data_IF_749971684995
#
_entry.id   IF_749971684995
#
_cell.length_a   1.000
_cell.length_b   1.000
_cell.length_c   1.000
_cell.angle_alpha   90.00
_cell.angle_beta   90.00
_cell.angle_gamma   90.00
#
_symmetry.space_group_name_H-M   'P 1'
#
loop_
_entity.id
_entity.type
_entity.pdbx_description
1 polymer ?
#
# COMPACT_ATOMS: atom_id res chain seq x y z
N UNK A 1 -5.97 4.33 19.85
CA UNK A 1 -5.50 2.82 19.05
C UNK A 1 -6.37 2.95 17.45
N UNK A 2 -5.45 2.53 16.80
CA UNK A 2 -5.83 2.48 15.31
C UNK A 2 -6.87 1.67 15.24
N UNK A 3 -7.72 2.02 14.52
CA UNK A 3 -9.23 0.79 13.98
C UNK A 3 -8.59 -0.34 13.34
N UNK A 4 -9.50 -0.80 13.03
CA UNK A 4 -9.37 -2.51 12.83
C UNK A 4 -10.31 -2.30 11.16
N UNK A 5 -11.59 -1.69 10.85
CA UNK A 5 -12.78 -1.88 10.17
C UNK A 5 -12.53 -1.07 9.15
N UNK A 6 -12.67 -1.23 7.91
CA UNK A 6 -12.82 -0.75 6.80
C UNK A 6 -14.19 -0.91 6.22
N UNK A 7 -14.63 0.56 5.83
CA UNK A 7 -15.98 0.93 5.86
C UNK A 7 -16.04 1.44 4.39
N UNK A 8 -16.88 0.83 3.52
CA UNK A 8 -16.46 0.69 2.07
C UNK A 8 -18.29 1.75 1.73
N UNK A 9 -18.48 2.68 1.23
CA UNK A 9 -19.13 3.34 0.53
C UNK A 9 -19.43 3.76 -0.81
N UNK A 10 -20.59 2.61 -1.14
CA UNK A 10 -20.57 2.50 -3.12
C UNK A 10 -22.23 3.10 -3.29
N UNK A 11 -23.02 3.30 -2.58
CA UNK A 11 -24.20 4.07 -2.82
C UNK A 11 -24.74 5.42 -2.47
N UNK A 12 -25.68 6.48 -3.24
CA UNK A 12 -25.88 7.26 -2.53
C UNK A 12 -26.04 7.71 -1.18
N UNK A 13 -25.44 8.34 -0.90
CA UNK A 13 -25.77 8.45 0.54
C UNK A 13 -25.07 9.78 1.61
N UNK A 14 -25.59 10.29 2.51
CA UNK A 14 -24.84 11.35 3.14
C UNK A 14 -24.34 10.72 4.48
N UNK A 15 -22.92 11.00 4.92
CA UNK A 15 -21.96 10.35 6.53
C UNK A 15 -22.44 12.23 6.88
N UNK A 16 -22.20 11.72 8.14
CA UNK A 16 -22.36 13.30 9.31
C UNK A 16 -21.65 12.14 10.44
N UNK A 17 -21.63 13.49 11.39
CA UNK A 17 -20.78 13.16 12.79
C UNK A 17 -22.23 13.17 13.70
N UNK A 18 -21.87 12.47 14.90
CA UNK A 18 -22.60 12.58 16.07
C UNK A 18 -21.64 11.64 17.59
N UNK A 19 -22.10 12.17 17.90
CA UNK A 19 -21.16 11.53 19.41
C UNK A 19 -20.55 10.52 18.67
N UNK A 20 -19.09 10.59 18.43
CA UNK A 20 -18.51 9.57 17.84
C UNK A 20 -18.29 8.72 16.88
N UNK A 21 -19.76 8.90 15.99
CA UNK A 21 -20.28 8.07 15.23
C UNK A 21 -20.26 8.46 14.14
N UNK A 22 -19.55 7.83 12.84
CA UNK A 22 -19.77 7.83 11.60
C UNK A 22 -21.20 7.62 11.48
N UNK A 23 -22.58 8.45 10.94
CA UNK A 23 -23.28 8.11 10.96
C UNK A 23 -23.71 7.94 9.00
N UNK A 24 -24.05 7.14 8.92
CA UNK A 24 -24.30 6.63 7.34
C UNK A 24 -25.72 6.41 6.98
N UNK A 25 -26.20 7.39 6.40
CA UNK A 25 -27.58 7.55 5.40
C UNK A 25 -27.66 7.19 4.04
N UNK A 26 -29.05 6.30 4.29
CA UNK A 26 -29.23 6.28 2.49
C UNK A 26 -30.70 6.08 2.13
N UNK A 27 -31.67 6.16 1.32
CA UNK A 27 -32.73 5.94 0.72
C UNK A 27 -33.83 4.61 1.79
N UNK A 28 -32.77 3.49 2.30
CA UNK A 28 -33.46 2.71 2.88
C UNK A 28 -32.55 2.57 4.65
N UNK A 29 -32.02 2.85 4.79
CA UNK A 29 -31.16 2.69 6.22
C UNK A 29 -30.34 3.76 6.75
N UNK A 30 -29.94 3.89 8.25
CA UNK A 30 -28.97 4.58 8.87
C UNK A 30 -28.44 3.72 9.40
N UNK A 31 -27.20 4.05 9.60
CA UNK A 31 -26.10 2.60 10.51
C UNK A 31 -25.16 3.83 11.33
N UNK A 32 -24.78 3.43 12.20
CA UNK A 32 -23.94 4.12 13.06
C UNK A 32 -22.55 3.51 13.72
N UNK A 33 -21.65 3.97 12.91
CA UNK A 33 -20.38 3.42 13.14
C UNK A 33 -19.36 3.68 14.28
N UNK A 34 -19.04 3.66 14.86
CA UNK A 34 -17.81 4.41 16.28
C UNK A 34 -16.38 4.05 15.71
N UNK A 35 -16.41 5.81 15.43
CA UNK A 35 -14.73 5.98 14.91
C UNK A 35 -13.77 5.54 14.97
N UNK A 36 -13.73 4.91 16.80
CA UNK A 36 -12.50 4.26 16.87
C UNK A 36 -12.25 2.52 16.38
N UNK A 37 -13.33 2.26 15.56
CA UNK A 37 -13.38 1.54 15.14
C UNK A 37 -12.88 1.11 13.69
N UNK A 38 -13.22 2.39 12.98
CA UNK A 38 -12.30 2.80 11.67
C UNK A 38 -10.93 2.99 11.33
N UNK A 39 -10.36 2.62 10.51
CA UNK A 39 -9.43 2.70 10.10
C UNK A 39 -9.34 3.12 8.70
N UNK A 40 -9.92 2.58 8.02
CA UNK A 40 -10.43 3.20 6.48
C UNK A 40 -11.59 3.59 5.97
N UNK A 41 -11.59 4.82 5.75
CA UNK A 41 -13.45 4.66 4.73
C UNK A 41 -13.18 5.20 3.11
N UNK A 42 -13.50 4.14 2.89
CA UNK A 42 -13.19 4.05 1.00
C UNK A 42 -14.74 4.45 0.12
N UNK A 43 -14.70 5.50 -0.39
CA UNK A 43 -15.88 6.01 -0.66
C UNK A 43 -15.74 5.90 -2.49
N UNK A 44 -16.44 4.88 -2.73
CA UNK A 44 -16.15 4.04 -4.16
C UNK A 44 -17.22 4.73 -4.92
N UNK A 45 -18.01 5.66 -4.71
CA UNK A 45 -18.89 6.56 -5.57
C UNK A 45 -18.56 8.44 -5.71
N UNK A 46 -18.39 8.75 -6.74
CA UNK A 46 -18.77 9.84 -6.57
C UNK A 46 -20.01 11.13 -5.20
N UNK A 47 -21.71 10.42 -5.64
CA UNK A 47 -22.57 10.46 -4.82
C UNK A 47 -22.83 10.26 -3.54
N UNK A 48 -21.93 11.42 -2.87
CA UNK A 48 -21.52 11.04 -1.42
C UNK A 48 -22.12 12.58 -0.81
N UNK A 49 -22.73 12.92 -0.15
CA UNK A 49 -22.45 13.90 0.86
C UNK A 49 -21.75 14.22 2.09
N UNK A 50 -20.34 14.48 2.56
CA UNK A 50 -20.13 14.43 3.76
C UNK A 50 -20.10 15.52 4.55
N UNK A 51 -20.17 15.38 5.86
CA UNK A 51 -20.18 16.81 6.72
C UNK A 51 -19.23 17.75 7.22
N UNK A 52 -18.31 18.44 7.60
CA UNK A 52 -17.07 19.39 7.15
C UNK A 52 -16.17 18.33 8.64
N UNK A 53 -17.71 18.44 9.84
CA UNK A 53 -17.34 18.45 10.98
C UNK A 53 -17.33 16.64 10.71
N UNK A 54 -17.81 15.23 10.11
CA UNK A 54 -16.80 14.08 9.89
C UNK A 54 -15.73 14.16 8.97
N UNK A 55 -15.41 15.36 8.18
CA UNK A 55 -13.77 15.25 7.96
C UNK A 55 -13.33 15.92 9.04
N UNK A 56 -13.30 16.66 9.89
CA UNK A 56 -12.86 17.24 10.74
C UNK A 56 -12.09 15.79 11.66
N UNK A 57 -13.33 15.10 12.13
CA UNK A 57 -12.73 14.10 13.08
C UNK A 57 -12.31 12.98 12.63
N UNK A 58 -12.34 12.49 11.44
CA UNK A 58 -11.67 11.32 10.26
C UNK A 58 -10.35 12.23 10.63
N UNK A 59 -9.73 12.65 10.29
CA UNK A 59 -8.65 13.67 10.30
C UNK A 59 -8.12 13.46 11.45
N UNK A 60 -8.61 13.73 12.93
CA UNK A 60 -8.78 13.97 13.88
C UNK A 60 -7.58 12.49 14.72
N UNK A 61 -8.59 11.67 14.13
CA UNK A 61 -8.28 10.41 14.14
C UNK A 61 -7.59 9.41 13.68
N UNK A 62 -6.94 10.09 12.77
CA UNK A 62 -5.96 9.55 11.36
C UNK A 62 -6.41 8.59 10.44
N UNK A 63 -8.55 8.61 10.46
CA UNK A 63 -8.56 7.53 9.37
C UNK A 63 -8.14 8.03 8.35
N UNK A 64 -7.64 6.73 7.35
CA UNK A 64 -7.96 7.03 5.72
C UNK A 64 -8.80 6.96 5.42
N UNK A 65 -9.05 8.33 4.25
CA UNK A 65 -10.26 8.46 3.52
C UNK A 65 -9.85 8.27 1.86
N UNK A 66 -10.07 7.18 1.45
CA UNK A 66 -9.96 7.38 -0.18
C UNK A 66 -11.24 7.48 -0.87
N UNK A 67 -10.94 8.55 -2.10
CA UNK A 67 -11.63 9.17 -2.68
C UNK A 67 -11.65 8.69 -4.27
N UNK A 68 -12.72 8.00 -4.62
CA UNK A 68 -12.85 7.16 -6.15
C UNK A 68 -13.62 8.01 -7.18
N UNK A 69 -13.17 8.27 -8.28
CA UNK A 69 -14.03 8.42 -9.42
C UNK A 69 -15.12 7.92 -9.78
N UNK A 70 -15.66 8.58 -11.25
CA UNK A 70 -17.00 8.01 -11.86
C UNK A 70 -16.73 6.44 -11.98
N UNK A 71 -15.80 6.07 -12.50
CA UNK A 71 -15.45 4.85 -12.67
C UNK A 71 -15.03 4.06 -11.30
N UNK A 72 -15.09 4.47 -10.27
CA UNK A 72 -14.35 3.86 -9.41
C UNK A 72 -13.01 3.34 -8.60
N UNK A 73 -12.68 4.10 -9.65
CA UNK A 73 -11.15 4.43 -8.96
C UNK A 73 -10.03 5.11 -8.10
N UNK A 74 -9.62 5.05 -6.96
CA UNK A 74 -9.00 5.47 -6.31
C UNK A 74 -8.14 6.75 -6.89
N UNK A 75 -8.98 8.03 -6.91
CA UNK A 75 -8.12 9.01 -7.10
C UNK A 75 -7.77 10.27 -6.27
N UNK A 76 -8.44 10.35 -4.78
CA UNK A 76 -7.09 11.27 -3.75
C UNK A 76 -7.68 10.80 -2.59
N UNK A 77 -6.74 10.97 -1.73
CA UNK A 77 -7.28 10.49 -0.27
C UNK A 77 -6.85 12.20 0.33
N UNK A 78 -7.76 11.69 1.77
CA UNK A 78 -7.54 13.24 2.90
C UNK A 78 -6.26 12.65 3.78
N UNK A 79 -5.60 13.84 3.79
CA UNK A 79 -4.46 13.79 4.51
C UNK A 79 -4.59 15.24 5.36
N UNK A 80 -4.11 14.77 6.93
CA UNK A 80 -4.05 15.56 7.78
C UNK A 80 -2.78 16.89 7.51
N UNK A 81 -2.78 18.26 7.97
CA UNK A 81 -1.63 19.08 7.20
C UNK A 81 -0.65 18.81 8.06
N UNK A 82 -0.86 17.99 9.02
CA UNK A 82 0.71 17.81 9.84
C UNK A 82 0.49 16.34 10.55
N UNK A 83 1.44 15.92 10.12
CA UNK A 83 1.63 14.25 10.91
C UNK A 83 1.88 13.88 12.40
N UNK A 84 2.78 14.96 12.77
CA UNK A 84 3.01 14.89 13.90
C UNK A 84 3.89 16.31 14.30
N UNK A 85 3.81 16.61 15.44
CA UNK A 85 4.16 18.07 16.05
C UNK A 85 5.11 18.34 15.78
N UNK A 86 6.58 17.55 15.63
CA UNK A 86 8.05 17.90 14.96
C UNK A 86 8.15 17.52 13.29
N UNK A 87 7.01 17.77 12.73
CA UNK A 87 7.34 17.67 11.34
C UNK A 87 8.26 18.01 10.96
N UNK A 88 8.28 19.45 10.93
CA UNK A 88 9.67 20.26 10.18
C UNK A 88 11.10 19.80 10.62
N UNK A 89 11.30 19.32 11.87
CA UNK A 89 12.59 18.73 12.33
C UNK A 89 12.72 17.18 11.52
N UNK A 90 11.45 16.36 10.97
CA UNK A 90 11.48 15.16 10.77
C UNK A 90 11.73 15.25 8.95
N UNK A 91 11.28 16.49 8.31
CA UNK A 91 10.88 17.04 7.11
C UNK A 91 13.11 17.73 6.88
N UNK A 92 13.47 18.13 7.60
CA UNK A 92 14.82 18.19 7.63
C UNK A 92 16.09 17.24 7.57
N UNK A 93 15.52 16.45 8.80
CA UNK A 93 16.42 14.87 8.77
C UNK A 93 15.89 13.87 7.39
N UNK A 94 14.73 14.51 6.87
CA UNK A 94 14.45 13.37 5.35
C UNK A 94 15.73 14.32 3.95
N UNK A 95 15.34 15.10 4.27
CA UNK A 95 16.18 15.56 3.32
C UNK A 95 17.62 15.89 3.24
N UNK A 96 18.15 15.70 4.74
CA UNK A 96 19.89 15.36 4.75
C UNK A 96 20.16 14.02 4.73
N UNK A 97 19.21 12.60 4.46
CA UNK A 97 19.33 11.71 4.46
C UNK A 97 20.54 11.16 3.87
N UNK A 98 21.08 10.41 3.98
CA UNK A 98 22.47 9.89 3.41
C UNK A 98 22.54 8.88 2.20
N UNK A 99 23.11 9.24 1.24
CA UNK A 99 22.78 8.31 -0.07
C UNK A 99 23.10 7.42 -0.15
N UNK A 100 24.15 6.57 0.98
CA UNK A 100 24.61 5.18 0.89
C UNK A 100 23.40 4.43 1.70
N UNK A 101 22.95 5.13 2.90
CA UNK A 101 21.97 4.76 3.37
C UNK A 101 20.54 3.96 2.76
N UNK A 102 20.13 5.85 1.99
CA UNK A 102 19.27 5.27 1.22
C UNK A 102 19.79 4.16 0.27
N UNK A 103 20.50 3.93 -0.50
CA UNK A 103 20.87 2.65 -1.01
C UNK A 103 20.85 1.18 -0.94
N UNK A 104 21.67 1.34 0.91
CA UNK A 104 21.36 0.19 1.64
C UNK A 104 19.91 -0.13 1.66
N UNK A 105 18.97 0.69 2.31
CA UNK A 105 17.80 0.44 2.62
C UNK A 105 17.22 0.15 1.75
N UNK A 106 17.09 0.46 0.15
CA UNK A 106 16.10 0.58 -0.92
C UNK A 106 16.42 -1.17 -1.33
N UNK A 107 17.80 -1.14 -1.09
CA UNK A 107 18.38 -2.75 -1.86
C UNK A 107 17.74 -3.74 -1.13
N UNK A 108 17.63 -3.92 0.47
CA UNK A 108 17.07 -4.49 1.21
C UNK A 108 15.56 -4.77 0.95
N UNK A 109 14.80 -3.29 0.82
CA UNK A 109 13.66 -3.84 0.31
C UNK A 109 12.92 -4.26 -0.89
N UNK A 110 13.98 -4.17 -1.94
CA UNK A 110 13.85 -4.50 -2.99
C UNK A 110 14.62 -6.40 -2.93
N UNK A 111 15.27 -6.54 -2.35
CA UNK A 111 15.79 -8.09 -1.98
C UNK A 111 14.54 -8.80 -1.33
N UNK A 112 13.52 -7.82 -0.31
CA UNK A 112 12.50 -8.87 0.00
C UNK A 112 11.27 -9.12 -0.80
N UNK A 113 10.86 -7.74 -1.66
CA UNK A 113 10.26 -8.01 -3.10
C UNK A 113 10.39 -9.70 -3.87
N UNK A 114 11.68 -9.32 -4.56
CA UNK A 114 12.23 -10.43 -5.41
C UNK A 114 12.11 -12.02 -4.40
N UNK A 115 12.35 -11.80 -3.08
CA UNK A 115 12.51 -13.35 -2.41
C UNK A 115 10.52 -13.69 -2.54
N UNK A 116 9.51 -12.30 -1.91
CA UNK A 116 8.27 -12.40 -1.82
C UNK A 116 7.78 -13.16 -2.86
N UNK A 117 8.14 -12.82 -4.48
CA UNK A 117 8.08 -13.02 -5.90
C UNK A 117 8.60 -14.49 -5.84
N UNK A 118 9.64 -14.93 -5.38
CA UNK A 118 10.02 -16.59 -5.31
C UNK A 118 9.03 -17.49 -4.64
N UNK A 119 9.01 -16.72 -3.76
CA UNK A 119 8.12 -17.50 -2.31
C UNK A 119 6.65 -17.93 -2.90
N UNK A 120 5.95 -16.86 -3.73
CA UNK A 120 4.48 -17.08 -4.53
C UNK A 120 5.10 -18.51 -5.78
N UNK A 121 6.10 -17.88 -6.27
CA UNK A 121 5.93 -18.95 -7.34
C UNK A 121 6.14 -20.18 -7.10
N UNK A 122 7.07 -20.22 -6.02
CA UNK A 122 7.29 -21.79 -5.40
C UNK A 122 5.65 -22.37 -5.04
N UNK A 123 4.96 -21.40 -4.13
CA UNK A 123 3.70 -21.79 -3.87
C UNK A 123 2.63 -22.03 -4.66
N UNK A 124 2.72 -21.75 -5.81
CA UNK A 124 1.82 -22.02 -7.38
C UNK A 124 2.25 -23.25 -8.35
N UNK A 125 3.46 -24.16 -7.24
CA UNK A 125 3.94 -25.20 -8.02
C UNK A 125 5.23 -25.03 -9.08
N UNK A 126 5.59 -23.46 -9.46
CA UNK A 126 6.41 -22.76 -10.59
C UNK A 126 7.63 -23.03 -9.98
N UNK A 127 8.53 -24.28 -9.46
CA UNK A 127 9.74 -24.58 -8.47
C UNK A 127 11.17 -23.65 -9.53
N UNK A 128 11.18 -24.41 -10.75
CA UNK A 128 12.24 -24.13 -11.43
C UNK A 128 11.89 -22.48 -11.80
N UNK A 129 11.08 -21.93 -11.56
CA UNK A 129 10.81 -20.29 -11.73
C UNK A 129 11.45 -19.73 -10.86
N UNK A 130 10.58 -20.07 -9.53
CA UNK A 130 11.37 -19.56 -8.58
C UNK A 130 12.28 -19.68 -7.69
N UNK A 131 13.27 -21.04 -8.17
CA UNK A 131 14.56 -21.03 -8.23
C UNK A 131 15.39 -19.69 -8.73
N UNK A 132 15.13 -19.81 -10.12
CA UNK A 132 15.61 -18.67 -11.11
C UNK A 132 15.06 -17.21 -10.46
N UNK A 133 14.39 -16.79 -9.78
CA UNK A 133 13.88 -15.75 -8.98
C UNK A 133 15.32 -15.74 -7.68
N UNK A 134 15.49 -16.49 -7.02
CA UNK A 134 16.31 -16.24 -5.94
C UNK A 134 17.29 -16.06 -6.38
N UNK A 135 17.83 -16.65 -8.00
CA UNK A 135 19.55 -16.78 -8.45
C UNK A 135 19.78 -15.19 -8.40
N UNK A 136 18.72 -14.57 -8.94
CA UNK A 136 18.84 -12.99 -9.15
C UNK A 136 19.14 -12.62 -7.97
N UNK A 137 18.13 -12.59 -6.87
CA UNK A 137 18.16 -11.90 -5.34
C UNK A 137 19.84 -12.42 -5.06
N UNK A 138 20.38 -13.47 -5.13
CA UNK A 138 21.68 -13.47 -4.85
C UNK A 138 22.70 -13.17 -5.60
N UNK A 139 22.44 -12.35 -6.64
CA UNK A 139 23.36 -11.48 -7.36
C UNK A 139 23.08 -9.73 -7.31
N UNK A 140 22.26 -9.44 -6.25
CA UNK A 140 21.42 -8.18 -6.23
C UNK A 140 22.73 -7.34 -5.64
N UNK A 141 22.99 -6.50 -5.84
CA UNK A 141 23.88 -5.17 -5.84
C UNK A 141 23.34 -3.98 -5.21
N UNK A 142 23.96 -3.38 -4.21
CA UNK A 142 23.64 -2.06 -4.15
C UNK A 142 23.17 -1.21 -5.23
N UNK A 143 21.83 -0.29 -5.20
CA UNK A 143 21.00 0.26 -5.69
C UNK A 143 21.14 -0.59 -7.22
N UNK A 144 21.01 -1.88 -7.06
CA UNK A 144 20.46 -2.59 -8.51
C UNK A 144 21.08 -2.41 -9.71
N UNK A 145 22.33 -1.96 -10.19
CA UNK A 145 22.76 -1.53 -11.48
C UNK A 145 23.04 -1.81 -12.87
N UNK A 146 22.51 -3.49 -12.47
CA UNK A 146 22.12 -4.56 -13.27
C UNK A 146 20.91 -5.03 -13.38
N UNK A 147 19.77 -4.11 -12.67
CA UNK A 147 18.57 -4.37 -13.29
C UNK A 147 17.94 -5.65 -13.08
N UNK A 148 18.56 -6.27 -11.62
CA UNK A 148 18.09 -7.63 -11.12
C UNK A 148 16.67 -7.55 -10.83
N UNK A 149 16.24 -6.76 -10.06
CA UNK A 149 14.69 -6.60 -10.14
C UNK A 149 13.73 -6.63 -10.99
N UNK A 150 13.89 -5.86 -12.41
CA UNK A 150 13.30 -5.67 -13.57
C UNK A 150 13.11 -7.21 -14.32
N UNK A 151 14.28 -8.12 -14.25
CA UNK A 151 14.46 -9.19 -14.45
C UNK A 151 13.70 -10.27 -13.70
N UNK A 152 13.98 -10.23 -12.33
CA UNK A 152 12.41 -11.19 -11.57
C UNK A 152 11.47 -10.90 -11.84
N UNK A 153 10.52 -9.43 -12.04
CA UNK A 153 9.47 -9.19 -12.33
C UNK A 153 9.22 -10.00 -13.34
N UNK A 154 9.78 -9.30 -14.34
CA UNK A 154 9.44 -10.18 -15.76
C UNK A 154 9.36 -11.71 -15.75
N UNK A 155 10.54 -12.29 -15.11
CA UNK A 155 10.04 -13.62 -14.79
C UNK A 155 8.82 -13.89 -14.48
N UNK A 156 8.42 -13.51 -13.04
CA UNK A 156 7.68 -13.13 -12.14
C UNK A 156 6.17 -13.32 -12.84
N UNK A 157 5.80 -12.26 -13.62
CA UNK A 157 4.74 -11.49 -14.33
C UNK A 157 4.46 -12.53 -16.03
N UNK A 158 5.53 -12.88 -16.17
CA UNK A 158 5.31 -13.80 -17.51
C UNK A 158 4.96 -16.02 -16.81
N UNK A 159 5.18 -15.64 -15.84
CA UNK A 159 5.24 -16.97 -15.30
C UNK A 159 3.84 -17.19 -14.53
N UNK A 160 3.12 -16.02 -14.15
CA UNK A 160 1.78 -15.92 -13.96
C UNK A 160 0.65 -15.56 -14.77
N UNK A 161 0.74 -14.61 -15.39
CA UNK A 161 0.06 -14.26 -16.61
C UNK A 161 0.25 -14.56 -18.09
N UNK A 162 1.32 -15.18 -18.31
CA UNK A 162 1.91 -15.76 -19.90
C UNK A 162 2.87 -14.60 -20.51
N UNK A 163 4.15 -15.57 -21.35
CA UNK A 163 4.93 -14.60 -21.93
C UNK A 163 4.43 -13.08 -22.65
N UNK A 164 3.44 -13.50 -23.23
CA UNK A 164 2.71 -11.95 -23.88
C UNK A 164 2.35 -11.01 -22.78
N UNK A 165 2.27 -11.48 -21.21
CA UNK A 165 2.11 -10.21 -20.62
C UNK A 165 2.39 -8.77 -20.33
N UNK A 166 2.35 -7.84 -20.51
CA UNK A 166 2.82 -6.52 -20.14
C UNK A 166 1.82 -5.68 -19.56
N UNK A 167 2.81 -5.07 -18.39
CA UNK A 167 1.97 -4.29 -17.64
C UNK A 167 1.31 -2.97 -18.29
N UNK A 168 1.60 -2.64 -19.13
CA UNK A 168 1.61 -1.82 -20.29
C UNK A 168 0.26 -2.00 -21.19
N UNK A 169 -0.33 -2.93 -21.15
CA UNK A 169 -1.89 -3.66 -21.91
C UNK A 169 -2.97 -3.32 -21.22
N UNK A 170 -3.54 -2.49 -21.87
CA UNK A 170 -5.21 -2.67 -21.41
C UNK A 170 -5.83 -3.36 -21.15
N UNK A 171 -6.24 -4.17 -19.78
CA UNK A 171 -7.00 -5.54 -19.53
C UNK A 171 -7.36 -5.33 -17.77
N UNK A 172 -8.40 -6.21 -17.83
CA UNK A 172 -9.14 -6.29 -16.46
C UNK A 172 -7.89 -6.87 -15.49
N UNK A 173 -6.93 -7.41 -15.52
CA UNK A 173 -5.76 -7.77 -14.91
C UNK A 173 -4.91 -6.74 -14.65
N UNK A 174 -4.57 -6.22 -15.54
CA UNK A 174 -3.80 -4.57 -14.98
C UNK A 174 -4.26 -3.70 -14.39
N UNK A 175 -5.89 -3.48 -14.87
CA UNK A 175 -6.68 -2.95 -13.70
C UNK A 175 -6.97 -3.06 -12.37
N UNK A 176 -6.58 -4.40 -11.97
CA UNK A 176 -7.10 -4.98 -11.21
C UNK A 176 -5.71 -4.91 -10.28
N UNK A 177 -4.52 -5.15 -10.70
CA UNK A 177 -3.33 -4.54 -10.16
C UNK A 177 -2.64 -3.34 -9.44
N UNK A 178 -3.06 -2.54 -10.43
CA UNK A 178 -3.14 -1.09 -10.33
C UNK A 178 -4.15 -0.61 -9.70
N UNK A 179 -5.49 -0.99 -9.00
CA UNK A 179 -6.53 -0.61 -8.45
C UNK A 179 -5.60 -1.48 -7.16
N UNK A 180 -5.64 -2.41 -7.16
CA UNK A 180 -4.84 -2.97 -5.15
C UNK A 180 -3.42 -2.19 -5.09
N UNK A 181 -2.55 -1.89 -6.14
CA UNK A 181 -1.17 -1.47 -6.00
C UNK A 181 -1.74 0.00 -5.35
N UNK A 182 -2.97 0.77 -5.80
CA UNK A 182 -3.51 2.45 -5.26
C UNK A 182 -3.75 2.25 -4.10
N UNK A 183 -4.66 0.94 -3.46
CA UNK A 183 -5.12 0.95 -2.17
C UNK A 183 -4.22 0.86 -1.11
N UNK A 184 -3.17 0.25 -1.45
CA UNK A 184 -1.84 -0.30 -0.34
C UNK A 184 -1.23 1.17 -0.53
N UNK A 185 -0.49 1.45 -1.35
CA UNK A 185 -0.12 3.24 -1.77
C UNK A 185 -0.58 4.13 -0.83
N UNK A 186 -1.66 3.85 -1.09
CA UNK A 186 -2.52 5.03 -0.07
C UNK A 186 -2.36 4.56 1.55
N UNK A 187 -2.14 3.49 2.31
CA UNK A 187 -1.67 3.14 3.65
C UNK A 187 -0.78 3.98 3.72
N UNK A 188 0.38 3.21 2.89
CA UNK A 188 1.94 3.44 2.98
C UNK A 188 2.26 5.04 3.01
N UNK A 189 1.57 5.95 2.12
CA UNK A 189 1.29 7.22 1.68
C UNK A 189 0.85 7.96 3.59
N UNK A 190 -0.32 7.86 4.00
CA UNK A 190 -0.77 7.92 5.43
C UNK A 190 0.24 7.97 6.08
N UNK A 191 0.87 6.81 6.34
CA UNK A 191 1.79 6.67 7.18
C UNK A 191 2.80 6.87 7.42
N UNK A 192 3.92 7.51 5.98
CA UNK A 192 4.73 8.61 5.65
C UNK A 192 4.30 10.11 6.01
N UNK A 193 3.15 10.22 6.38
CA UNK A 193 3.09 11.65 6.40
C UNK A 193 2.75 11.68 7.64
N UNK A 194 1.96 10.80 8.25
CA UNK A 194 1.96 10.67 10.31
C UNK A 194 3.48 10.36 10.94
N UNK A 195 4.33 10.20 9.96
CA UNK A 195 5.41 10.26 10.60
C UNK A 195 6.61 11.34 10.32
N UNK A 196 5.70 11.99 9.32
CA UNK A 196 6.24 13.65 9.16
C UNK A 196 7.38 13.69 8.15
N UNK A 197 7.27 12.49 7.56
CA UNK A 197 7.93 12.61 6.21
C UNK A 197 7.19 13.67 4.72
N UNK A 198 7.70 13.68 3.60
CA UNK A 198 7.18 13.85 2.89
C UNK A 198 7.26 12.65 1.77
N UNK A 199 5.62 12.15 0.61
CA UNK A 199 5.83 11.23 0.11
C UNK A 199 6.89 11.29 -1.43
N UNK A 200 7.30 12.74 -1.50
CA UNK A 200 7.97 13.10 -2.75
C UNK A 200 9.00 12.91 -3.18
N UNK A 201 10.03 12.17 -1.54
CA UNK A 201 11.36 12.44 -1.67
C UNK A 201 11.53 10.75 -1.49
N UNK A 202 11.84 10.32 -2.39
CA UNK A 202 11.80 8.94 -2.36
C UNK A 202 13.20 8.52 -2.34
N UNK A 203 13.95 6.92 -2.02
CA UNK A 203 15.33 6.26 -1.97
C UNK A 203 15.91 6.18 -3.18
N UNK A 204 14.93 5.64 -4.36
CA UNK A 204 15.47 5.65 -5.60
C UNK A 204 14.70 5.91 -6.65
N UNK A 205 13.40 6.34 -6.63
CA UNK A 205 12.73 6.83 -6.93
C UNK A 205 12.54 8.06 -6.80
N UNK A 206 12.94 8.96 -7.98
CA UNK A 206 13.21 10.40 -8.08
C UNK A 206 12.16 11.26 -9.60
N UNK A 207 11.41 10.28 -9.69
CA UNK A 207 10.26 10.99 -10.82
C UNK A 207 9.18 12.70 -10.67
N UNK A 208 9.71 13.54 -11.23
CA UNK A 208 9.31 14.88 -10.83
C UNK A 208 7.85 14.63 -10.96
N UNK A 209 7.52 13.76 -11.64
CA UNK A 209 5.21 13.78 -11.60
C UNK A 209 5.22 12.75 -10.88
N UNK A 210 5.73 11.67 -9.71
CA UNK A 210 5.32 11.64 -9.13
C UNK A 210 5.25 11.87 -7.89
N UNK A 211 4.17 12.15 -7.05
CA UNK A 211 3.94 12.41 -6.04
C UNK A 211 4.07 11.80 -4.26
N UNK A 212 4.33 10.30 -4.78
CA UNK A 212 4.18 9.63 -4.13
C UNK A 212 5.64 8.11 -4.11
N UNK A 213 6.62 9.23 -4.82
CA UNK A 213 8.12 8.30 -4.75
C UNK A 213 8.73 7.31 -3.27
N UNK A 214 8.16 8.23 -2.61
CA UNK A 214 8.93 7.08 -1.04
C UNK A 214 7.85 6.15 -0.72
N UNK A 215 6.25 6.64 -0.93
CA UNK A 215 5.61 5.00 -0.59
C UNK A 215 5.57 4.30 -1.61
N UNK A 216 5.96 4.59 -2.89
CA UNK A 216 6.24 4.00 -4.11
C UNK A 216 7.43 2.78 -3.83
N UNK A 217 8.60 3.35 -2.96
CA UNK A 217 9.67 2.41 -2.79
C UNK A 217 9.54 1.65 -1.29
N UNK A 218 8.59 2.14 -0.65
CA UNK A 218 8.55 1.16 0.41
C UNK A 218 7.39 0.19 0.82
N UNK A 219 6.60 0.37 -0.14
CA UNK A 219 5.54 -0.90 -0.46
C UNK A 219 5.97 -2.01 -1.57
N UNK A 220 7.28 -1.74 -1.69
CA UNK A 220 7.51 -2.91 -2.82
C UNK A 220 7.37 -4.10 -2.12
N UNK A 221 7.94 -5.00 -0.81
CA UNK A 221 7.84 -6.39 -0.63
C UNK A 221 6.01 -5.95 -0.24
N UNK A 222 5.30 -5.69 -0.61
CA UNK A 222 4.01 -5.96 -0.48
C UNK A 222 2.93 -5.89 -1.70
N UNK A 223 3.61 -5.63 -2.66
CA UNK A 223 2.95 -5.91 -3.80
C UNK A 223 2.44 -7.60 -4.76
N UNK A 224 3.19 -8.17 -4.05
CA UNK A 224 2.66 -9.68 -4.53
C UNK A 224 1.76 -10.04 -3.43
N UNK A 225 1.27 -9.37 -2.41
CA UNK A 225 0.10 -9.47 -1.61
C UNK A 225 -1.15 -9.46 -2.76
N UNK A 226 -0.88 -8.22 -3.45
CA UNK A 226 -2.15 -8.02 -4.49
C UNK A 226 -1.88 -9.02 -5.82
N UNK A 227 -0.59 -9.26 -6.14
CA UNK A 227 -0.36 -10.14 -7.45
C UNK A 227 -1.21 -11.41 -7.13
N UNK A 228 -1.06 -11.71 -6.23
CA UNK A 228 -1.68 -13.21 -5.59
C UNK A 228 -3.13 -13.23 -5.17
N UNK A 229 -4.21 -12.08 -5.11
CA UNK A 229 -5.21 -11.70 -4.90
C UNK A 229 -5.56 -11.72 -6.69
N UNK A 230 -5.01 -11.09 -7.54
CA UNK A 230 -5.01 -11.07 -8.69
C UNK A 230 -5.06 -12.23 -9.69
N UNK A 231 -3.57 -12.80 -9.24
CA UNK A 231 -3.76 -14.42 -10.51
C UNK A 231 -4.66 -15.31 -9.81
N UNK A 232 -4.80 -15.33 -8.53
CA UNK A 232 -5.95 -16.60 -7.82
C UNK A 232 -7.73 -16.06 -8.51
N UNK A 233 -7.91 -14.78 -8.98
CA UNK A 233 -8.77 -14.62 -9.35
C UNK A 233 -8.53 -14.25 -11.32
N UNK A 234 -7.74 -14.33 -12.18
CA UNK A 234 -7.49 -13.82 -12.92
C UNK A 234 -8.66 -14.58 -14.12
N UNK A 235 -9.21 -15.12 -13.97
CA UNK A 235 -10.10 -15.38 -14.86
C UNK A 235 -11.55 -15.13 -14.49
N UNK A 236 -11.64 -13.83 -13.88
CA UNK A 236 -12.95 -13.03 -13.35
C UNK A 236 -13.18 -12.09 -14.26
N UNK A 237 -13.61 -11.08 -14.79
CA UNK A 237 -13.94 -10.06 -14.61
C UNK A 237 -13.46 -8.90 -13.83
N UNK A 238 -12.97 -7.77 -14.00
CA UNK A 238 -12.57 -6.14 -12.83
C UNK A 238 -13.35 -6.24 -11.83
N UNK A 239 -14.65 -6.21 -12.10
CA UNK A 239 -15.56 -6.13 -11.02
C UNK A 239 -15.39 -7.07 -10.00
N UNK A 240 -15.21 -8.52 -10.38
CA UNK A 240 -15.20 -9.38 -9.53
C UNK A 240 -13.97 -9.55 -8.82
N UNK A 241 -12.64 -9.32 -9.28
CA UNK A 241 -11.09 -9.08 -8.79
C UNK A 241 -11.17 -7.99 -7.69
N UNK A 242 -11.84 -7.01 -8.15
CA UNK A 242 -11.50 -5.88 -7.38
C UNK A 242 -12.33 -6.12 -5.90
N UNK A 243 -13.36 -6.96 -5.83
CA UNK A 243 -14.09 -7.45 -4.40
C UNK A 243 -13.56 -8.11 -3.88
N UNK A 244 -12.42 -9.16 -4.61
CA UNK A 244 -11.22 -9.74 -3.53
C UNK A 244 -10.52 -9.22 -2.93
N UNK A 245 -9.82 -7.79 -4.29
CA UNK A 245 -9.12 -7.68 -3.32
C UNK A 245 -9.53 -6.20 -2.05
N UNK A 246 -10.88 -6.65 -1.47
CA UNK A 246 -11.24 -5.82 -0.18
C UNK A 246 -11.04 -6.82 0.55
N UNK A 247 -10.26 -8.08 0.41
CA UNK A 247 -10.08 -9.08 1.56
C UNK A 247 -8.61 -8.57 2.50
N UNK A 248 -7.65 -7.20 1.48
CA UNK A 248 -6.37 -7.27 2.23
C UNK A 248 -7.11 -6.31 3.75
N UNK A 249 -7.83 -5.65 3.67
CA UNK A 249 -8.47 -5.30 4.78
C UNK A 249 -9.11 -5.83 6.01
N UNK A 250 -9.18 -7.26 5.57
CA UNK A 250 -9.75 -8.25 6.74
C UNK A 250 -8.76 -9.20 7.20
N UNK A 251 -8.09 -9.66 6.45
CA UNK A 251 -6.97 -10.58 6.49
C UNK A 251 -5.92 -10.45 7.42
N UNK A 252 -5.48 -11.26 8.03
CA UNK A 252 -3.84 -11.29 9.11
C UNK A 252 -3.19 -11.99 7.98
N UNK A 253 -2.01 -11.30 8.31
CA UNK A 253 -0.60 -11.57 7.87
C UNK A 253 0.06 -12.09 8.60
N UNK A 254 1.57 -13.26 8.85
CA UNK A 254 1.72 -13.23 9.90
C UNK A 254 3.51 -12.25 9.92
N UNK A 255 3.69 -11.61 10.68
CA UNK A 255 4.21 -10.50 10.95
C UNK A 255 5.39 -10.39 12.45
N UNK A 256 6.51 -10.12 12.50
CA UNK A 256 6.98 -10.50 13.96
C UNK A 256 6.40 -11.50 15.00
N UNK A 257 6.49 -12.50 14.64
CA UNK A 257 6.31 -13.68 15.00
C UNK A 257 4.37 -13.52 15.69
N UNK A 258 3.57 -12.69 14.96
CA UNK A 258 2.25 -12.70 15.20
C UNK A 258 1.09 -12.64 14.17
N UNK A 259 -0.09 -13.01 14.05
CA UNK A 259 -1.01 -12.62 12.76
C UNK A 259 -0.92 -11.28 13.32
N UNK A 260 -1.24 -10.39 12.71
CA UNK A 260 -1.83 -8.69 12.41
C UNK A 260 -2.34 -8.58 11.32
N UNK A 261 -3.34 -7.65 11.47
CA UNK A 261 -3.92 -6.57 9.69
C UNK A 261 -2.70 -6.24 9.05
N UNK A 262 -3.25 -5.96 7.60
CA UNK A 262 -2.05 -5.56 6.80
C UNK A 262 -2.06 -3.93 7.62
N UNK A 263 -3.03 -3.31 7.55
CA UNK A 263 -2.49 -2.25 7.80
C UNK A 263 -1.52 -1.58 9.09
N UNK A 264 -1.76 -3.03 10.07
CA UNK A 264 -0.93 -2.58 11.10
C UNK A 264 0.52 -2.90 11.05
N UNK A 265 0.52 -3.91 9.68
CA UNK A 265 2.01 -3.98 9.57
C UNK A 265 2.46 -2.95 8.53
N UNK A 266 1.99 -2.51 7.89
CA UNK A 266 2.37 -1.16 6.98
C UNK A 266 2.50 0.26 7.97
N UNK A 267 2.08 0.26 8.96
CA UNK A 267 2.16 1.59 9.69
C UNK A 267 4.02 0.95 10.82
N UNK A 268 3.98 -0.21 11.27
CA UNK A 268 5.35 -0.57 12.11
C UNK A 268 5.97 -0.52 11.21
N UNK A 269 5.93 -1.29 9.64
CA UNK A 269 6.58 -1.08 9.06
C UNK A 269 7.35 -0.12 8.18
N UNK A 270 6.28 0.93 7.76
CA UNK A 270 6.99 2.35 7.72
C UNK A 270 7.56 2.75 8.34
N UNK A 271 7.36 2.98 9.91
CA UNK A 271 7.61 3.75 11.37
C UNK A 271 8.95 3.29 11.38
N UNK A 272 9.75 1.52 11.07
CA UNK A 272 10.81 0.96 11.76
C UNK A 272 11.96 1.56 9.97
N UNK A 273 11.10 1.36 8.60
CA UNK A 273 11.94 2.34 7.79
C UNK A 273 12.44 3.42 7.76
N UNK A 274 11.66 4.56 7.93
CA UNK A 274 11.71 5.68 8.49
C UNK A 274 12.61 5.75 9.51
N UNK A 275 13.00 4.79 10.38
CA UNK A 275 13.80 4.96 11.89
C UNK A 275 15.42 4.50 10.96
N UNK A 276 15.18 3.33 10.55
CA UNK A 276 16.15 3.06 9.92
C UNK A 276 16.98 4.43 8.50
N UNK A 277 16.01 4.86 8.53
CA UNK A 277 16.53 6.19 7.21
C UNK A 277 17.66 6.75 8.32
N UNK A 278 17.27 7.03 9.50
CA UNK A 278 17.50 8.43 10.36
C UNK A 278 18.74 7.70 11.40
N UNK A 279 18.62 6.50 11.77
CA UNK A 279 19.76 5.74 12.41
C UNK A 279 19.94 4.35 11.74
N UNK A 280 20.84 4.18 10.95
CA UNK A 280 21.04 2.52 9.87
C UNK A 280 21.10 1.74 10.58
N UNK A 281 21.83 1.57 11.84
CA UNK A 281 21.89 0.86 12.46
C UNK A 281 20.72 -0.04 13.17
N UNK A 282 19.56 0.39 13.18
CA UNK A 282 18.67 -0.46 13.64
C UNK A 282 18.11 -1.32 12.56
N UNK A 283 18.43 -1.27 11.25
CA UNK A 283 18.35 -2.11 10.08
C UNK A 283 16.54 -1.68 9.36
N UNK A 284 16.37 -2.66 8.24
CA UNK A 284 14.68 -2.27 7.47
C UNK A 284 13.97 -4.11 8.62
N UNK A 285 13.12 -3.68 8.59
CA UNK A 285 12.28 -5.01 9.41
C UNK A 285 11.64 -6.00 7.60
N UNK A 286 12.02 -6.93 8.58
CA UNK A 286 11.96 -8.38 7.51
C UNK A 286 10.34 -8.53 7.11
N UNK A 287 9.68 -8.27 5.93
CA UNK A 287 8.11 -8.63 5.60
C UNK A 287 8.27 -9.93 4.59
N UNK A 288 8.06 -10.91 4.98
CA UNK A 288 7.35 -12.44 3.90
C UNK A 288 6.08 -12.28 4.05
N UNK A 289 5.36 -12.89 2.42
CA UNK A 289 3.88 -13.19 2.13
C UNK A 289 3.67 -14.71 2.39
#
# INVERSE_FOLDING_TARGET
MMGWRTVIVNTHSKLSYKNNHLIFKDASRTELIHLSEVDILLLETTDIVLSTMLIKRLVDENILVIFCDDKRLPTAYLMPYYGRHDSSLQLSRQIAWNEDVKAEIWTTIIAQKILNQAFYLGSCGFLEKSQSVIDLYHGLNLFDPSNREGHAARIYFNTLFGNDFSREQDSDINAALDYGYTLILSMFAREIVLSGCMTQFGLKHANQFNQFNLASDIMEPFRPIIDRIVYENRNSSFVKIKRELFTIFSDTFHYNGKDMYLSNIISDYTKKVIQALNQPEKGVPEFRI
#
